data_IF_684792588185
#
_entry.id   IF_684792588185
#
_cell.length_a   1.000
_cell.length_b   1.000
_cell.length_c   1.000
_cell.angle_alpha   90.00
_cell.angle_beta   90.00
_cell.angle_gamma   90.00
#
_symmetry.space_group_name_H-M   'P 1'
#
loop_
_entity.id
_entity.type
_entity.pdbx_description
1 polymer ?
#
# COMPACT_ATOMS: atom_id res chain seq x y z
N UNK A 1 52.86 -34.73 6.95
CA UNK A 1 52.77 -34.60 8.48
C UNK A 1 52.20 -33.37 8.70
N UNK A 2 50.91 -33.08 9.14
CA UNK A 2 50.15 -31.75 9.03
C UNK A 2 49.34 -31.65 10.08
N UNK A 3 49.74 -31.07 11.34
CA UNK A 3 48.89 -31.92 13.02
C UNK A 3 47.22 -30.84 12.76
N UNK A 4 46.06 -31.20 12.33
CA UNK A 4 45.36 -30.11 12.85
C UNK A 4 44.61 -29.98 13.81
N UNK A 5 44.57 -29.05 14.44
CA UNK A 5 44.42 -28.41 15.92
C UNK A 5 42.40 -27.91 15.82
N UNK A 6 41.53 -28.82 16.21
CA UNK A 6 40.20 -29.23 16.58
C UNK A 6 40.11 -28.26 17.61
N UNK A 7 39.29 -26.88 17.95
CA UNK A 7 38.48 -26.47 19.04
C UNK A 7 37.02 -26.91 19.31
N UNK A 8 37.13 -26.85 20.54
CA UNK A 8 35.86 -27.87 20.95
C UNK A 8 34.33 -26.07 21.34
N UNK A 9 33.06 -27.13 21.03
CA UNK A 9 31.91 -26.04 20.84
C UNK A 9 31.43 -26.46 22.51
N UNK A 10 30.90 -25.08 22.87
CA UNK A 10 30.01 -24.91 24.11
C UNK A 10 29.17 -26.04 24.16
N UNK A 11 28.94 -26.70 25.28
CA UNK A 11 27.73 -27.26 26.03
C UNK A 11 26.69 -26.05 26.98
N UNK A 12 25.83 -25.85 26.95
CA UNK A 12 24.84 -25.70 27.38
C UNK A 12 23.52 -26.60 27.88
N UNK A 13 23.20 -26.97 29.26
CA UNK A 13 22.80 -28.39 29.97
C UNK A 13 21.39 -27.84 30.00
N UNK A 14 20.72 -29.27 29.04
CA UNK A 14 19.01 -29.05 29.94
C UNK A 14 18.68 -29.47 31.14
N UNK A 15 18.21 -29.00 31.77
CA UNK A 15 17.22 -29.42 32.91
C UNK A 15 15.98 -29.34 32.83
N UNK A 16 14.87 -30.06 32.60
CA UNK A 16 13.56 -30.51 33.39
C UNK A 16 13.72 -32.18 33.91
N UNK A 17 12.23 -32.83 34.29
CA UNK A 17 11.33 -32.28 34.89
C UNK A 17 10.43 -32.43 36.36
N UNK A 18 9.65 -32.15 36.62
CA UNK A 18 8.28 -33.10 36.38
C UNK A 18 7.29 -32.51 37.43
N UNK A 19 6.12 -33.15 37.33
CA UNK A 19 4.89 -32.49 37.09
C UNK A 19 3.66 -32.07 38.58
N UNK A 20 2.83 -31.52 38.78
CA UNK A 20 1.45 -31.88 39.25
C UNK A 20 0.29 -31.13 39.04
N UNK A 21 -0.65 -31.65 38.62
CA UNK A 21 -2.13 -30.80 38.33
C UNK A 21 -3.25 -30.89 39.58
N UNK A 22 -4.28 -29.83 39.49
CA UNK A 22 -5.33 -29.71 40.01
C UNK A 22 -5.88 -27.93 39.44
N UNK A 23 -7.36 -27.80 40.05
CA UNK A 23 -8.17 -27.94 38.41
C UNK A 23 -9.13 -26.34 38.94
N UNK A 24 -9.67 -26.11 37.89
CA UNK A 24 -10.46 -24.45 37.51
C UNK A 24 -11.97 -24.23 38.41
N UNK A 25 -11.64 -23.02 38.56
CA UNK A 25 -13.24 -22.17 38.87
C UNK A 25 -13.45 -21.39 38.36
N UNK A 26 -14.55 -21.52 38.10
CA UNK A 26 -16.01 -20.49 37.40
C UNK A 26 -16.77 -19.63 38.40
N UNK A 27 -16.50 -18.21 38.52
CA UNK A 27 -17.65 -17.68 39.09
C UNK A 27 -17.99 -16.28 38.07
N UNK A 28 -19.19 -16.38 37.62
CA UNK A 28 -19.81 -15.60 37.19
C UNK A 28 -20.38 -14.51 38.40
N UNK A 29 -20.50 -13.10 38.03
CA UNK A 29 -20.82 -12.14 39.28
C UNK A 29 -21.88 -11.43 37.83
N UNK A 30 -23.79 -11.53 38.74
CA UNK A 30 -24.89 -11.21 38.14
C UNK A 30 -24.88 -9.99 39.16
N UNK A 31 -25.49 -8.49 38.60
CA UNK A 31 -25.77 -7.75 39.54
C UNK A 31 -26.96 -7.67 39.46
N UNK A 32 -27.52 -7.47 40.80
CA UNK A 32 -29.18 -7.45 41.63
C UNK A 32 -28.93 -5.68 41.54
N UNK A 33 -29.91 -5.44 40.51
CA UNK A 33 -31.14 -4.29 40.96
C UNK A 33 -31.09 -4.30 42.31
N UNK A 34 -30.85 -2.70 42.96
CA UNK A 34 -31.80 -2.85 43.97
C UNK A 34 -33.13 -1.53 43.66
N UNK A 35 -33.81 -1.01 43.93
CA UNK A 35 -34.87 -0.44 43.29
C UNK A 35 -34.89 0.78 44.84
N UNK A 36 -35.04 1.67 44.86
CA UNK A 36 -35.74 2.74 45.73
C UNK A 36 -36.37 4.23 45.34
N UNK A 37 -37.50 4.05 45.21
CA UNK A 37 -38.44 5.33 44.77
C UNK A 37 -38.63 6.67 46.01
N UNK A 38 -38.63 7.80 45.58
CA UNK A 38 -39.31 8.87 46.32
C UNK A 38 -38.83 10.29 45.54
N UNK A 39 -39.32 11.29 45.96
CA UNK A 39 -40.54 11.74 44.46
C UNK A 39 -39.91 13.20 44.31
N UNK A 40 -40.57 13.16 42.62
CA UNK A 40 -41.61 14.68 42.46
C UNK A 40 -40.66 15.92 43.03
N UNK A 41 -39.77 16.47 41.71
CA UNK A 41 -39.73 17.90 41.42
C UNK A 41 -39.60 18.20 40.05
N UNK A 42 -40.99 19.46 39.75
CA UNK A 42 -40.93 19.96 38.34
C UNK A 42 -39.76 20.52 37.68
N UNK A 43 -39.94 20.50 36.64
CA UNK A 43 -38.30 20.36 35.68
C UNK A 43 -39.12 21.76 34.89
N UNK A 44 -38.69 22.95 35.07
CA UNK A 44 -39.23 23.94 33.65
C UNK A 44 -38.76 23.76 32.60
N UNK A 45 -39.25 23.39 31.44
CA UNK A 45 -39.32 23.32 30.02
C UNK A 45 -38.68 24.94 29.65
N UNK A 46 -37.09 24.67 29.48
CA UNK A 46 -36.34 25.83 28.76
C UNK A 46 -36.72 25.55 26.93
N UNK A 47 -37.40 26.09 26.44
CA UNK A 47 -37.74 26.12 24.72
C UNK A 47 -36.29 26.71 24.67
N UNK A 48 -35.26 25.59 24.43
CA UNK A 48 -33.92 26.16 23.55
C UNK A 48 -34.54 26.45 21.61
N UNK A 49 -34.22 27.51 21.18
CA UNK A 49 -34.70 27.79 19.90
C UNK A 49 -33.12 27.60 19.32
N UNK A 50 -33.11 25.85 18.72
CA UNK A 50 -31.82 25.52 17.64
C UNK A 50 -31.91 26.49 16.68
N UNK A 51 -30.84 27.20 16.93
CA UNK A 51 -30.39 28.05 15.06
C UNK A 51 -29.96 26.82 14.41
N UNK A 52 -30.56 26.54 13.37
CA UNK A 52 -29.68 25.80 12.34
C UNK A 52 -28.39 27.07 11.64
N UNK A 53 -27.08 26.40 11.80
CA UNK A 53 -26.43 26.51 11.46
C UNK A 53 -26.44 26.37 10.00
N UNK A 54 -26.99 27.45 8.95
CA UNK A 54 -26.69 26.83 7.85
C UNK A 54 -25.44 26.33 7.31
N UNK A 55 -25.41 25.08 6.91
CA UNK A 55 -24.46 24.25 6.15
C UNK A 55 -23.79 25.28 5.22
N UNK A 56 -22.69 25.65 4.59
CA UNK A 56 -22.47 26.62 3.95
C UNK A 56 -21.83 25.11 2.51
N UNK A 57 -23.25 25.09 2.22
CA UNK A 57 -22.61 24.08 0.68
C UNK A 57 -21.59 24.50 0.11
N UNK A 58 -20.52 23.49 0.46
CA UNK A 58 -19.17 24.68 -0.43
C UNK A 58 -20.03 23.70 -1.66
N UNK A 59 -19.33 24.45 -3.12
CA UNK A 59 -20.02 24.20 -4.72
C UNK A 59 -19.52 22.83 -4.48
N UNK A 60 -20.06 21.75 -4.83
CA UNK A 60 -19.15 19.89 -5.39
C UNK A 60 -17.99 20.72 -6.91
N UNK A 61 -17.01 20.92 -6.57
CA UNK A 61 -16.24 20.93 -7.45
C UNK A 61 -16.06 19.52 -8.51
N UNK A 62 -16.43 19.85 -10.25
CA UNK A 62 -16.74 19.12 -10.94
C UNK A 62 -15.28 18.40 -10.67
N UNK A 63 -15.60 16.91 -10.82
CA UNK A 63 -14.57 16.30 -10.85
C UNK A 63 -14.03 15.92 -12.52
N UNK A 64 -12.59 16.84 -11.93
CA UNK A 64 -12.17 16.39 -13.28
C UNK A 64 -12.03 15.09 -14.20
N UNK A 65 -12.13 15.01 -15.47
CA UNK A 65 -12.09 13.53 -16.05
C UNK A 65 -10.57 13.62 -16.02
N UNK A 66 -10.02 11.91 -15.62
CA UNK A 66 -8.80 11.46 -15.48
C UNK A 66 -8.46 11.52 -17.20
N UNK A 67 -7.12 11.13 -16.94
CA UNK A 67 -6.11 11.36 -18.63
C UNK A 67 -6.89 10.01 -19.33
N UNK A 68 -7.12 8.83 -18.72
CA UNK A 68 -7.84 7.51 -19.44
C UNK A 68 -9.10 7.71 -19.83
N UNK A 69 -9.76 8.60 -18.92
CA UNK A 69 -11.42 9.19 -19.33
C UNK A 69 -11.21 9.66 -20.85
N UNK A 70 -10.03 11.01 -20.56
CA UNK A 70 -10.58 11.67 -21.78
C UNK A 70 -9.39 11.06 -23.09
N UNK A 71 -9.22 9.88 -22.75
CA UNK A 71 -8.36 9.16 -24.06
C UNK A 71 -8.98 7.98 -23.88
N UNK A 72 -10.61 7.95 -23.92
CA UNK A 72 -11.03 6.67 -24.12
C UNK A 72 -10.97 5.14 -23.62
N UNK A 73 -10.44 5.42 -22.70
CA UNK A 73 -9.53 3.85 -22.01
C UNK A 73 -10.76 3.26 -21.47
N UNK A 74 -11.76 3.99 -20.80
CA UNK A 74 -12.64 2.90 -20.28
C UNK A 74 -13.70 2.47 -20.95
N UNK A 75 -14.01 3.02 -21.98
CA UNK A 75 -14.82 1.96 -22.94
C UNK A 75 -14.12 0.88 -24.08
N UNK A 76 -13.21 0.27 -23.71
CA UNK A 76 -12.55 -0.92 -23.75
C UNK A 76 -12.96 -2.16 -22.79
N UNK A 77 -13.88 -2.75 -23.25
CA UNK A 77 -14.40 -4.21 -22.77
C UNK A 77 -13.65 -5.03 -22.11
N UNK A 78 -13.72 -5.91 -21.13
CA UNK A 78 -12.76 -6.75 -20.85
C UNK A 78 -13.61 -8.41 -19.95
N UNK A 79 -13.58 -9.19 -20.16
CA UNK A 79 -14.20 -10.57 -19.76
C UNK A 79 -14.27 -10.44 -17.68
N UNK A 80 -13.43 -9.53 -16.85
CA UNK A 80 -13.66 -9.33 -16.02
C UNK A 80 -14.59 -8.23 -15.37
N UNK A 81 -14.93 -7.15 -16.21
CA UNK A 81 -15.35 -5.72 -15.96
C UNK A 81 -14.90 -4.97 -15.36
N UNK A 82 -13.68 -4.70 -15.25
CA UNK A 82 -12.36 -3.88 -14.63
C UNK A 82 -12.88 -2.55 -14.54
N UNK A 83 -12.97 -1.74 -13.57
CA UNK A 83 -13.24 -0.37 -13.72
C UNK A 83 -12.36 0.46 -13.34
N UNK A 84 -10.87 -0.37 -14.07
CA UNK A 84 -9.61 0.42 -14.14
C UNK A 84 -9.79 -0.01 -15.63
N UNK A 85 -9.33 1.39 -16.79
CA UNK A 85 -9.15 1.94 -17.63
C UNK A 85 -8.02 1.10 -18.75
N UNK A 86 -7.03 0.95 -17.03
CA UNK A 86 -5.81 0.06 -17.64
C UNK A 86 -5.64 -0.74 -16.59
N UNK A 87 -5.60 -2.14 -17.21
CA UNK A 87 -4.81 -3.22 -16.10
C UNK A 87 -3.69 -4.58 -16.67
N UNK A 88 -2.87 -4.84 -15.75
CA UNK A 88 -2.05 -5.54 -16.14
C UNK A 88 -1.72 -7.29 -15.14
N UNK A 89 -1.82 -7.66 -14.91
CA UNK A 89 -1.39 -9.25 -14.33
C UNK A 89 -0.50 -10.12 -14.88
N UNK A 90 0.35 -10.24 -14.24
CA UNK A 90 1.33 -11.35 -14.88
C UNK A 90 1.96 -12.06 -13.25
N UNK A 91 2.54 -13.22 -13.85
CA UNK A 91 3.35 -13.98 -12.80
C UNK A 91 4.56 -13.50 -12.92
N UNK A 92 5.01 -13.62 -11.38
CA UNK A 92 6.43 -12.45 -10.95
C UNK A 92 7.72 -13.43 -11.26
N UNK A 93 7.15 -14.81 -11.60
CA UNK A 93 8.40 -15.68 -11.38
C UNK A 93 8.42 -16.32 -13.02
N UNK A 94 7.16 -16.71 -13.90
CA UNK A 94 7.60 -16.95 -15.01
C UNK A 94 7.17 -16.21 -15.93
N UNK A 95 6.55 -14.79 -15.76
CA UNK A 95 6.55 -13.60 -16.62
C UNK A 95 5.40 -13.83 -17.58
N UNK A 96 4.91 -14.58 -17.56
CA UNK A 96 3.34 -15.30 -18.15
C UNK A 96 1.95 -14.28 -17.75
N UNK A 97 1.94 -13.53 -19.11
CA UNK A 97 1.09 -12.52 -18.89
C UNK A 97 -0.73 -13.04 -18.59
N UNK A 98 -1.07 -12.99 -17.67
CA UNK A 98 -2.49 -13.46 -17.35
C UNK A 98 -3.79 -13.02 -18.15
N UNK A 99 -3.16 -11.20 -17.64
CA UNK A 99 -4.49 -10.18 -18.19
C UNK A 99 -3.83 -9.12 -18.44
N UNK A 100 -4.44 -8.53 -19.62
CA UNK A 100 -4.17 -7.73 -20.06
C UNK A 100 -5.35 -6.38 -20.51
N UNK A 101 -5.16 -5.14 -20.33
CA UNK A 101 -6.34 -4.05 -20.63
C UNK A 101 -5.63 -2.60 -20.70
N UNK A 102 -5.46 -2.50 -22.08
CA UNK A 102 -4.44 -1.17 -22.70
C UNK A 102 -3.13 -0.89 -21.44
N UNK A 103 -2.38 -2.07 -21.77
CA UNK A 103 -1.23 -2.13 -21.38
C UNK A 103 -0.35 -1.31 -21.64
N UNK A 104 -0.16 -0.94 -22.78
CA UNK A 104 0.85 -0.24 -22.98
C UNK A 104 0.35 1.45 -23.08
N UNK A 105 -1.19 1.80 -22.68
CA UNK A 105 -1.42 3.39 -22.18
C UNK A 105 -0.64 3.66 -21.33
N UNK A 106 0.40 5.04 -21.38
CA UNK A 106 1.32 5.71 -20.59
C UNK A 106 0.22 7.27 -19.89
N UNK A 107 0.46 6.72 -18.78
CA UNK A 107 -0.73 7.57 -17.80
C UNK A 107 -0.20 8.42 -16.34
N UNK A 108 -0.67 9.18 -15.89
CA UNK A 108 -0.14 9.80 -14.95
C UNK A 108 -0.37 8.40 -13.78
N UNK A 109 0.48 8.34 -13.15
CA UNK A 109 0.40 7.05 -11.92
C UNK A 109 0.31 7.46 -10.14
N UNK A 110 0.15 8.88 -10.19
CA UNK A 110 -0.23 9.39 -8.85
C UNK A 110 1.07 8.51 -8.17
N UNK A 111 0.96 8.59 -6.65
CA UNK A 111 1.32 8.17 -5.74
C UNK A 111 2.19 6.50 -5.62
N UNK A 112 1.97 5.72 -6.75
CA UNK A 112 2.86 4.62 -6.99
C UNK A 112 4.10 4.77 -7.32
N UNK A 113 4.24 6.47 -7.89
CA UNK A 113 5.76 7.19 -7.86
C UNK A 113 6.13 6.91 -6.49
N UNK A 114 5.52 6.82 -5.48
CA UNK A 114 6.81 6.94 -4.32
C UNK A 114 7.27 5.32 -3.97
N UNK A 115 7.10 4.30 -5.01
CA UNK A 115 7.50 3.36 -5.31
C UNK A 115 8.99 3.29 -5.71
N UNK A 116 9.11 4.22 -6.53
CA UNK A 116 10.40 4.35 -6.85
C UNK A 116 11.32 5.23 -5.95
N UNK A 117 10.34 6.42 -5.27
CA UNK A 117 11.51 6.83 -4.43
C UNK A 117 11.62 5.93 -3.35
N UNK A 118 10.98 4.87 -2.96
CA UNK A 118 11.27 3.69 -1.83
C UNK A 118 12.64 3.03 -2.49
N UNK A 119 12.91 2.53 -3.90
CA UNK A 119 13.67 1.69 -4.72
C UNK A 119 15.10 2.35 -4.54
N UNK A 120 14.97 3.67 -4.62
CA UNK A 120 16.04 4.63 -4.83
C UNK A 120 16.85 4.97 -3.63
N UNK A 121 15.69 5.11 -2.79
CA UNK A 121 16.36 5.41 -1.30
C UNK A 121 16.43 3.85 -0.51
N UNK A 122 16.39 3.03 -1.13
CA UNK A 122 17.26 1.70 -0.41
C UNK A 122 18.20 1.48 -0.63
N UNK A 123 18.16 1.62 -2.15
CA UNK A 123 19.85 1.54 -3.16
C UNK A 123 20.81 2.10 -2.30
N UNK A 124 20.47 3.45 -1.89
CA UNK A 124 21.39 4.50 -2.00
C UNK A 124 22.36 3.91 -0.87
N UNK A 125 21.49 2.65 0.14
CA UNK A 125 22.74 2.50 1.35
C UNK A 125 22.76 3.78 2.57
N UNK A 126 21.86 5.20 2.62
CA UNK A 126 21.88 6.48 3.25
C UNK A 126 21.35 5.64 5.00
N UNK A 127 22.04 6.46 6.04
CA UNK A 127 21.27 6.24 7.65
C UNK A 127 19.74 5.99 7.91
N UNK A 128 19.09 5.04 7.84
CA UNK A 128 17.87 5.16 7.92
C UNK A 128 17.66 5.96 9.91
N UNK A 129 18.24 5.89 10.45
CA UNK A 129 18.81 6.60 11.70
C UNK A 129 18.72 8.49 11.41
N UNK A 130 19.26 8.81 10.17
CA UNK A 130 19.19 10.84 10.21
C UNK A 130 18.30 10.73 9.92
N UNK A 131 17.69 12.18 11.01
CA UNK A 131 16.88 12.74 11.54
C UNK A 131 16.80 13.85 10.41
N UNK A 132 15.39 13.78 9.74
CA UNK A 132 15.20 14.83 8.93
C UNK A 132 13.89 16.15 8.91
N UNK A 133 13.99 16.76 8.75
CA UNK A 133 12.70 17.83 9.00
C UNK A 133 12.57 18.64 8.50
N UNK A 134 11.25 18.09 7.99
CA UNK A 134 9.97 18.13 7.43
C UNK A 134 10.00 20.23 6.95
N UNK A 135 10.59 21.02 5.78
CA UNK A 135 10.61 22.30 5.44
C UNK A 135 9.29 22.35 4.99
N UNK A 136 8.69 23.80 4.69
CA UNK A 136 8.20 24.68 3.95
C UNK A 136 7.98 24.12 2.43
N UNK A 137 9.92 23.72 1.83
CA UNK A 137 9.45 23.20 0.84
C UNK A 137 8.67 21.46 0.42
N UNK A 138 8.56 21.14 1.41
CA UNK A 138 7.54 19.86 1.13
C UNK A 138 6.18 19.95 0.96
N UNK A 139 5.84 21.08 1.49
CA UNK A 139 4.25 21.66 1.25
C UNK A 139 4.27 21.22 -0.14
N UNK A 140 2.89 20.46 -0.58
CA UNK A 140 2.30 20.81 -1.56
C UNK A 140 1.69 22.21 -1.72
N UNK A 141 2.10 22.67 -3.17
CA UNK A 141 1.54 23.89 -3.62
C UNK A 141 0.56 23.82 -5.06
N UNK A 142 0.42 22.32 -5.57
CA UNK A 142 0.31 22.41 -6.96
C UNK A 142 -0.87 21.79 -6.91
N UNK A 143 -1.78 20.81 -5.80
CA UNK A 143 -3.13 19.86 -5.54
C UNK A 143 -3.43 20.52 -4.45
N UNK A 144 -2.89 20.74 -3.15
CA UNK A 144 -3.16 21.49 -2.22
C UNK A 144 -3.80 20.04 -1.14
N UNK A 145 -2.83 18.89 -1.62
CA UNK A 145 -3.09 18.10 -0.77
C UNK A 145 -2.91 18.25 0.58
N UNK A 146 -3.46 17.26 1.85
CA UNK A 146 -3.43 17.87 3.29
C UNK A 146 -2.32 16.63 3.64
N UNK A 147 -1.57 17.12 4.81
CA UNK A 147 -0.46 16.10 5.49
C UNK A 147 -0.61 16.52 7.21
N UNK A 148 -0.45 15.45 7.96
CA UNK A 148 -0.30 15.75 9.31
C UNK A 148 1.46 15.86 9.43
N UNK A 149 1.59 15.48 8.71
CA UNK A 149 3.21 16.17 9.50
C UNK A 149 3.14 17.77 8.87
N UNK A 150 3.51 18.40 9.80
CA UNK A 150 3.65 19.53 9.84
C UNK A 150 5.20 19.64 10.12
N UNK A 151 4.96 21.50 9.42
CA UNK A 151 6.20 22.07 9.14
C UNK A 151 6.74 22.29 10.38
N UNK A 152 8.54 21.80 10.55
CA UNK A 152 9.10 21.34 11.59
C UNK A 152 9.03 20.63 12.33
N UNK A 153 8.54 19.41 11.82
CA UNK A 153 8.44 17.86 12.11
C UNK A 153 9.58 17.11 11.88
N UNK A 154 10.37 16.69 12.83
CA UNK A 154 11.37 15.74 13.03
C UNK A 154 11.74 14.12 12.93
N UNK A 155 11.59 13.45 11.78
CA UNK A 155 11.67 11.97 11.90
C UNK A 155 13.04 11.62 11.32
N UNK A 156 13.03 10.26 12.04
CA UNK A 156 13.81 9.35 11.25
C UNK A 156 13.76 9.38 9.57
N UNK A 157 14.86 8.97 9.09
CA UNK A 157 14.68 8.83 7.03
C UNK A 157 13.79 7.86 6.93
N UNK A 158 14.13 6.76 8.34
CA UNK A 158 13.31 5.31 8.12
C UNK A 158 11.79 5.41 8.25
N UNK A 159 11.71 6.40 9.07
CA UNK A 159 9.82 6.91 9.40
C UNK A 159 9.32 7.11 8.16
N UNK A 160 10.13 7.86 7.59
CA UNK A 160 9.80 9.30 6.50
C UNK A 160 9.52 7.76 5.49
N UNK A 161 10.30 7.18 4.89
CA UNK A 161 10.02 6.32 3.97
C UNK A 161 8.72 4.98 4.24
N UNK A 162 8.82 4.45 5.92
CA UNK A 162 7.64 3.54 6.07
C UNK A 162 6.30 4.49 5.71
N UNK A 163 6.14 6.21 5.91
CA UNK A 163 4.68 6.76 5.96
C UNK A 163 4.51 7.23 4.43
N UNK A 164 5.65 7.23 3.69
CA UNK A 164 5.23 7.54 2.40
C UNK A 164 5.00 6.42 1.58
N UNK A 165 5.25 5.30 1.53
CA UNK A 165 4.67 4.03 1.32
C UNK A 165 3.71 2.93 1.61
N UNK A 166 3.74 2.84 3.03
CA UNK A 166 2.38 2.43 3.95
C UNK A 166 0.88 3.23 3.62
N UNK A 167 1.11 4.63 3.74
CA UNK A 167 0.34 6.08 3.69
C UNK A 167 0.15 6.85 2.86
N UNK A 168 1.57 6.77 1.94
CA UNK A 168 1.20 7.32 0.88
C UNK A 168 1.41 9.37 1.52
N UNK A 169 2.63 9.35 2.38
CA UNK A 169 2.61 10.38 2.71
C UNK A 169 3.45 11.12 1.90
N UNK A 170 2.82 12.42 1.83
CA UNK A 170 3.40 13.33 0.81
C UNK A 170 4.81 14.28 1.10
N UNK A 171 4.37 14.93 1.97
CA UNK A 171 5.67 15.78 2.70
C UNK A 171 6.66 14.62 3.35
N UNK A 172 6.53 13.50 3.79
CA UNK A 172 7.73 12.54 3.83
C UNK A 172 8.16 12.36 2.58
N UNK A 173 7.34 12.02 1.28
CA UNK A 173 8.20 11.24 0.52
C UNK A 173 8.69 12.35 -0.48
N UNK A 174 8.24 14.02 -0.07
CA UNK A 174 9.21 15.00 -0.57
C UNK A 174 10.59 15.22 -0.06
N UNK A 175 10.44 15.05 1.24
CA UNK A 175 11.26 15.49 2.42
C UNK A 175 12.98 14.35 2.49
N UNK A 176 12.24 12.87 1.23
CA UNK A 176 13.22 11.98 1.19
C UNK A 176 14.13 12.41 0.23
N UNK A 177 13.30 12.76 -0.87
CA UNK A 177 13.90 13.06 -2.24
C UNK A 177 14.75 14.78 -2.08
N UNK A 178 14.25 15.41 -1.54
CA UNK A 178 14.92 16.91 -0.73
C UNK A 178 16.42 16.44 -0.25
N UNK A 179 16.19 15.45 0.95
CA UNK A 179 17.22 15.46 1.89
C UNK A 179 18.54 14.59 1.36
N UNK A 180 17.98 13.74 0.03
CA UNK A 180 19.04 13.24 -0.81
C UNK A 180 20.76 13.82 -1.27
N UNK A 181 21.56 13.30 -1.04
CA UNK A 181 22.78 13.82 -0.80
C UNK A 181 23.22 14.43 -2.60
N UNK A 182 23.03 15.60 -2.76
CA UNK A 182 22.61 16.48 -4.12
C UNK A 182 21.59 16.73 -4.35
N UNK A 183 20.42 16.96 -2.91
CA UNK A 183 19.57 17.25 -3.58
C UNK A 183 18.19 16.54 -4.45
N UNK A 184 16.76 17.54 -4.38
CA UNK A 184 15.71 17.29 -5.03
C UNK A 184 16.06 16.55 -7.09
N UNK A 185 16.54 17.74 -7.33
CA UNK A 185 17.12 17.41 -8.88
C UNK A 185 18.20 16.48 -8.77
N UNK A 186 18.89 16.04 -8.03
CA UNK A 186 19.93 14.71 -8.21
C UNK A 186 18.76 13.45 -8.18
N UNK A 187 17.82 13.56 -6.43
CA UNK A 187 17.15 12.70 -6.39
C UNK A 187 16.28 12.29 -7.41
N UNK A 188 15.72 12.96 -8.56
CA UNK A 188 14.27 12.77 -9.66
C UNK A 188 15.84 12.24 -10.91
N UNK A 189 16.44 13.24 -11.12
CA UNK A 189 17.53 12.18 -11.93
C UNK A 189 17.54 10.99 -11.70
N UNK A 190 18.10 10.74 -10.29
CA UNK A 190 18.23 9.02 -9.64
C UNK A 190 17.12 8.13 -10.46
N UNK A 191 15.73 8.49 -9.95
CA UNK A 191 14.40 8.00 -10.58
C UNK A 191 14.54 7.97 -11.82
N UNK A 192 14.89 8.52 -12.67
CA UNK A 192 15.02 8.54 -14.02
C UNK A 192 15.77 7.40 -14.66
N UNK A 193 17.37 7.57 -14.02
CA UNK A 193 18.44 6.83 -14.32
C UNK A 193 18.07 5.30 -13.84
N UNK A 194 17.38 5.13 -13.03
CA UNK A 194 17.18 4.05 -12.28
C UNK A 194 15.64 3.19 -13.17
N UNK A 195 14.25 3.87 -13.36
CA UNK A 195 13.98 3.87 -14.47
C UNK A 195 14.24 3.19 -15.82
N UNK A 196 15.51 4.09 -16.56
CA UNK A 196 16.00 3.31 -17.51
C UNK A 196 16.80 2.31 -17.45
N UNK A 197 17.77 1.97 -16.04
CA UNK A 197 18.31 0.59 -16.09
C UNK A 197 17.46 -0.56 -15.65
N UNK A 198 16.05 -0.49 -15.12
CA UNK A 198 15.28 -1.30 -15.39
C UNK A 198 14.55 -1.62 -16.60
N UNK A 199 14.49 -0.65 -17.55
CA UNK A 199 13.97 -1.30 -19.08
C UNK A 199 12.44 -0.51 -19.23
N UNK A 200 12.50 0.29 -18.47
CA UNK A 200 11.29 1.08 -18.18
C UNK A 200 11.21 2.60 -19.27
N UNK A 201 10.45 2.30 -20.41
CA UNK A 201 10.44 2.95 -21.56
C UNK A 201 10.10 4.21 -21.47
N UNK A 202 8.26 3.86 -21.21
CA UNK A 202 7.34 4.70 -21.26
C UNK A 202 6.95 5.45 -19.47
N UNK A 203 8.18 5.71 -18.59
CA UNK A 203 8.55 5.93 -17.50
C UNK A 203 9.20 7.04 -17.44
N UNK A 204 8.23 8.30 -17.05
CA UNK A 204 9.02 9.91 -16.44
C UNK A 204 8.76 10.14 -15.18
N UNK A 205 9.59 10.59 -14.27
CA UNK A 205 9.15 11.22 -12.82
C UNK A 205 9.74 12.68 -13.23
N UNK A 206 8.94 13.70 -12.08
CA UNK A 206 9.84 14.79 -12.37
C UNK A 206 9.72 15.33 -10.77
N UNK A 207 9.05 14.27 -9.74
CA UNK A 207 9.42 14.90 -8.61
C UNK A 207 8.85 13.40 -7.81
N UNK A 208 8.89 13.36 -6.17
CA UNK A 208 9.28 12.10 -5.78
C UNK A 208 7.65 11.38 -5.18
N UNK A 209 6.80 12.46 -5.11
CA UNK A 209 5.28 12.74 -4.38
C UNK A 209 4.54 11.39 -5.46
N UNK A 210 4.63 12.05 -6.97
CA UNK A 210 3.34 11.92 -7.72
C UNK A 210 2.10 12.86 -7.93
N UNK A 211 2.53 14.23 -7.16
CA UNK A 211 1.33 14.76 -6.90
C UNK A 211 1.71 15.43 -8.76
N UNK A 212 2.51 15.43 -9.12
CA UNK A 212 2.48 15.95 -10.70
C UNK A 212 1.56 14.92 -11.45
N UNK A 213 1.19 15.21 -12.18
CA UNK A 213 0.34 14.61 -13.67
C UNK A 213 1.60 14.63 -14.90
N UNK A 214 3.05 15.18 -14.42
CA UNK A 214 4.14 14.84 -15.31
C UNK A 214 4.75 13.70 -15.06
N UNK A 215 4.22 12.95 -13.59
CA UNK A 215 4.78 11.84 -13.18
C UNK A 215 3.94 10.48 -13.91
N UNK A 216 4.17 9.81 -14.71
CA UNK A 216 3.72 9.10 -15.77
C UNK A 216 4.73 7.92 -15.85
N UNK A 217 3.48 6.58 -16.87
CA UNK A 217 4.26 5.04 -17.01
C UNK A 217 3.54 4.36 -17.21
N UNK A 218 3.93 3.31 -17.71
CA UNK A 218 2.66 2.01 -18.06
C UNK A 218 2.41 1.55 -17.32
N UNK A 219 1.54 0.33 -17.72
CA UNK A 219 1.19 -0.77 -16.80
C UNK A 219 2.41 -2.02 -16.79
N UNK A 220 3.47 -2.21 -18.02
CA UNK A 220 4.61 -2.99 -18.26
C UNK A 220 5.35 -2.27 -17.67
N UNK A 221 5.69 -0.84 -17.66
CA UNK A 221 6.31 -0.28 -16.63
C UNK A 221 6.87 -0.57 -15.14
N UNK A 222 5.38 -0.20 -14.42
CA UNK A 222 5.06 -0.64 -13.28
C UNK A 222 5.08 -2.11 -12.81
N UNK A 223 4.87 -3.28 -13.73
CA UNK A 223 4.98 -4.04 -13.25
C UNK A 223 6.53 -4.56 -13.21
N UNK A 224 7.59 -4.27 -13.95
CA UNK A 224 8.87 -4.24 -13.84
C UNK A 224 9.08 -4.02 -12.72
N UNK A 225 8.49 -2.51 -12.12
CA UNK A 225 9.59 -1.83 -10.79
C UNK A 225 9.06 -2.37 -9.57
N UNK A 226 7.60 -3.16 -10.03
CA UNK A 226 6.77 -3.78 -8.65
C UNK A 226 8.06 -5.02 -8.03
N UNK A 227 8.25 -5.81 -9.24
CA UNK A 227 9.20 -6.78 -9.55
C UNK A 227 10.79 -6.65 -8.66
N UNK A 228 11.15 -5.36 -9.34
CA UNK A 228 12.34 -4.86 -8.70
C UNK A 228 12.12 -4.05 -7.06
N UNK A 229 11.16 -3.46 -7.11
CA UNK A 229 11.07 -3.13 -5.18
C UNK A 229 10.87 -4.67 -4.63
N UNK A 230 10.13 -5.36 -5.10
CA UNK A 230 9.95 -6.69 -4.47
C UNK A 230 10.76 -7.16 -3.58
N UNK A 231 12.61 -7.22 -4.72
CA UNK A 231 13.72 -7.58 -4.01
C UNK A 231 13.82 -7.00 -2.84
N UNK A 232 13.40 -5.62 -2.60
CA UNK A 232 14.26 -5.25 -1.24
C UNK A 232 13.51 -5.57 0.09
N UNK A 233 13.84 -6.39 0.88
CA UNK A 233 13.05 -6.88 1.92
C UNK A 233 12.59 -5.30 2.64
N UNK A 234 12.82 -4.23 3.18
CA UNK A 234 12.48 -3.18 3.84
C UNK A 234 11.30 -2.59 2.76
N UNK A 235 10.98 -2.85 1.52
CA UNK A 235 10.15 -1.85 1.54
C UNK A 235 8.71 -2.90 1.07
N UNK A 236 9.51 -4.32 1.07
CA UNK A 236 7.99 -5.15 1.44
C UNK A 236 7.44 -5.47 2.56
N UNK A 237 8.20 -4.89 3.71
CA UNK A 237 8.26 -4.75 5.56
C UNK A 237 6.92 -3.64 5.23
N UNK A 238 7.50 -2.46 4.76
CA UNK A 238 7.23 -0.57 4.96
C UNK A 238 6.19 -0.85 4.18
N UNK A 239 5.86 -1.27 3.23
CA UNK A 239 4.37 -1.56 2.49
C UNK A 239 3.28 -1.92 2.77
N UNK A 240 4.03 -3.27 3.56
CA UNK A 240 2.95 -4.07 4.02
C UNK A 240 2.36 -4.15 5.60
N UNK A 241 3.02 -2.96 5.89
CA UNK A 241 2.26 -2.49 7.29
C UNK A 241 1.23 -2.22 7.53
N UNK A 242 0.49 -2.47 8.67
CA UNK A 242 -1.03 -2.31 8.50
C UNK A 242 -0.80 -0.60 9.47
N UNK A 243 0.04 -0.37 9.96
CA UNK A 243 -0.29 1.42 10.92
C UNK A 243 0.52 1.31 11.63
N UNK A 244 0.72 2.58 11.81
CA UNK A 244 2.36 3.03 12.72
C UNK A 244 1.71 4.54 13.13
N UNK A 245 2.11 4.48 14.70
CA UNK A 245 1.97 5.32 15.32
C UNK A 245 3.31 6.37 15.27
N UNK A 246 3.11 7.79 15.26
CA UNK A 246 4.53 8.27 15.15
C UNK A 246 4.57 9.81 16.13
N UNK A 247 5.14 9.36 17.10
CA UNK A 247 5.19 10.65 17.86
C UNK A 247 6.01 11.93 17.51
N UNK A 248 4.86 13.31 17.63
CA UNK A 248 5.25 14.52 16.85
C UNK A 248 5.46 15.67 18.20
N UNK A 249 6.38 15.73 19.19
CA UNK A 249 6.59 16.52 20.29
C UNK A 249 5.26 15.97 21.78
N UNK A 250 4.07 16.65 21.57
CA UNK A 250 2.89 16.24 22.70
C UNK A 250 1.92 15.57 21.69
N UNK A 251 2.49 15.18 20.85
CA UNK A 251 0.86 14.80 20.30
C UNK A 251 1.32 13.13 19.09
N UNK A 252 0.78 12.29 19.25
CA UNK A 252 1.27 11.10 18.62
C UNK A 252 0.09 11.65 17.05
N UNK A 253 0.67 10.80 16.30
CA UNK A 253 -0.30 10.90 14.70
C UNK A 253 -0.61 9.34 14.58
N UNK A 254 -1.42 9.12 14.18
CA UNK A 254 -2.25 7.55 13.67
C UNK A 254 -2.34 7.22 12.05
N UNK A 255 -0.84 6.83 11.85
CA UNK A 255 -0.97 6.23 10.43
C UNK A 255 -1.67 5.27 9.98
N UNK A 256 -2.13 4.42 8.94
CA UNK A 256 -2.70 3.28 8.60
C UNK A 256 -2.60 3.21 7.25
N UNK A 257 -2.76 1.93 6.70
CA UNK A 257 -1.89 1.38 5.48
C UNK A 257 -3.36 2.25 4.23
N UNK A 258 -2.64 2.07 3.28
CA UNK A 258 -3.73 3.27 2.43
C UNK A 258 -4.85 1.51 1.39
N UNK A 259 -3.72 0.61 1.37
CA UNK A 259 -4.30 -0.77 0.93
C UNK A 259 -5.31 -1.59 1.68
N UNK A 260 -6.81 -1.09 1.74
CA UNK A 260 -7.08 -2.28 2.86
C UNK A 260 -7.34 -3.64 3.06
N UNK A 261 -6.75 -4.54 1.40
CA UNK A 261 -6.62 -5.60 1.14
C UNK A 261 -5.46 -5.98 2.27
N UNK A 262 -4.44 -5.11 2.73
CA UNK A 262 -3.24 -5.63 3.43
C UNK A 262 -3.68 -5.86 4.94
N UNK A 263 -5.22 -5.48 5.68
CA UNK A 263 -5.37 -6.04 6.39
C UNK A 263 -6.24 -7.57 6.58
N UNK A 264 -6.40 -7.75 5.18
CA UNK A 264 -7.39 -8.96 4.90
C UNK A 264 -6.73 -9.98 5.53
N UNK A 265 -7.23 -11.23 5.97
CA UNK A 265 -6.33 -12.50 6.63
C UNK A 265 -6.82 -13.53 4.86
N UNK A 266 -7.58 -13.10 4.17
CA UNK A 266 -7.59 -13.49 2.82
C UNK A 266 -6.47 -13.23 1.60
N UNK A 267 -6.04 -12.44 2.17
CA UNK A 267 -5.07 -11.73 1.29
C UNK A 267 -3.07 -11.56 1.63
N UNK A 268 -2.82 -12.52 0.94
CA UNK A 268 -1.04 -12.47 1.32
C UNK A 268 -0.47 -11.47 0.29
N UNK A 269 -0.10 -10.32 0.46
CA UNK A 269 0.71 -9.53 -0.09
C UNK A 269 1.64 -9.16 0.25
N UNK A 270 2.56 -9.03 -0.76
CA UNK A 270 4.25 -9.34 -0.68
C UNK A 270 4.51 -7.26 -0.59
N UNK A 271 3.99 -7.13 -1.46
CA UNK A 271 3.87 -4.98 -1.91
C UNK A 271 3.16 -4.85 -2.16
N UNK A 272 2.82 -3.29 -1.97
CA UNK A 272 1.57 -2.62 -2.71
C UNK A 272 2.21 -1.29 -2.83
N UNK A 273 1.31 -0.14 -3.42
CA UNK A 273 0.98 0.70 -3.70
C UNK A 273 -0.05 1.55 -4.13
N UNK A 274 -0.76 2.25 -3.18
CA UNK A 274 -2.31 2.99 -4.00
C UNK A 274 -1.76 4.54 -4.33
N UNK A 275 -2.24 5.08 -5.31
CA UNK A 275 -2.49 6.33 -5.53
C UNK A 275 -3.58 7.11 -6.07
N UNK A 276 -3.57 8.64 -5.77
CA UNK A 276 -4.93 9.50 -6.31
C UNK A 276 -4.68 10.34 -6.49
N UNK A 277 -4.77 11.14 -7.96
CA UNK A 277 -4.88 12.19 -8.15
C UNK A 277 -6.17 12.34 -9.04
N UNK A 278 -6.75 13.77 -9.57
CA UNK A 278 -8.09 13.96 -10.15
C UNK A 278 -7.40 13.87 -11.46
N UNK A 279 -6.50 13.54 -12.30
CA UNK A 279 -5.33 13.00 -13.44
C UNK A 279 -5.48 11.52 -12.87
N UNK A 280 -5.01 11.16 -12.49
CA UNK A 280 -4.81 9.57 -12.77
C UNK A 280 -5.96 8.93 -12.50
N UNK A 281 -6.89 9.21 -11.92
CA UNK A 281 -8.03 8.57 -11.45
C UNK A 281 -7.29 7.60 -10.27
N UNK A 282 -8.38 6.63 -10.09
CA UNK A 282 -7.46 5.85 -8.35
C UNK A 282 -6.30 4.56 -8.68
N UNK A 283 -5.58 4.63 -8.47
CA UNK A 283 -4.55 3.57 -9.34
C UNK A 283 -4.05 2.65 -7.76
N UNK A 284 -3.66 1.40 -8.41
CA UNK A 284 -3.11 0.28 -7.50
C UNK A 284 -2.26 -0.53 -8.19
N UNK A 285 -1.10 -0.64 -7.25
CA UNK A 285 -0.16 -1.92 -7.87
C UNK A 285 -0.08 -2.65 -6.49
N UNK A 286 0.67 -4.09 -6.84
CA UNK A 286 0.55 -5.27 -5.98
C UNK A 286 1.39 -6.12 -6.28
N UNK A 287 1.93 -6.62 -5.53
CA UNK A 287 2.32 -7.96 -5.46
C UNK A 287 1.87 -9.12 -4.07
N UNK A 288 1.36 -10.10 -4.74
CA UNK A 288 0.08 -10.85 -4.00
C UNK A 288 0.51 -12.87 -4.70
N UNK A 289 0.14 -13.48 -3.51
CA UNK A 289 0.10 -15.26 -3.72
C UNK A 289 -1.12 -15.34 -4.01
N UNK A 290 -1.54 -15.70 -5.19
CA UNK A 290 -3.06 -15.96 -6.06
C UNK A 290 -2.67 -17.77 -6.13
N UNK A 291 -3.48 -18.84 -5.35
CA UNK A 291 -3.06 -19.61 -5.65
C UNK A 291 -2.09 -20.58 -5.92
N UNK A 292 -1.20 -20.42 -4.95
CA UNK A 292 0.44 -20.62 -5.27
C UNK A 292 0.96 -20.25 -6.35
N UNK A 293 0.89 -18.76 -7.12
CA UNK A 293 1.21 -18.28 -7.79
C UNK A 293 1.81 -16.96 -7.14
N UNK A 294 2.99 -16.39 -7.46
CA UNK A 294 2.98 -14.97 -7.16
C UNK A 294 2.80 -13.55 -8.12
N UNK A 295 1.60 -13.28 -8.07
CA UNK A 295 1.42 -12.62 -8.98
C UNK A 295 1.38 -10.66 -8.75
N UNK A 296 1.85 -10.07 -10.00
CA UNK A 296 2.09 -8.74 -9.70
C UNK A 296 0.38 -8.23 -10.42
N UNK A 297 -0.09 -7.18 -9.82
CA UNK A 297 -1.16 -6.93 -10.45
C UNK A 297 -1.22 -5.25 -10.75
N UNK A 298 -1.47 -5.00 -12.18
CA UNK A 298 -1.47 -3.27 -11.80
C UNK A 298 -2.63 -2.59 -12.56
N UNK A 299 -3.39 -1.70 -11.98
CA UNK A 299 -4.91 -1.22 -12.19
C UNK A 299 -4.48 0.31 -11.95
N UNK A 300 -4.59 0.71 -12.91
CA UNK A 300 -4.69 2.26 -13.16
C UNK A 300 -5.94 3.22 -13.59
N UNK A 301 -6.10 4.17 -13.25
CA UNK A 301 -7.48 5.18 -13.46
C UNK A 301 -8.79 4.40 -12.88
N UNK A 302 -9.00 3.38 -11.73
CA UNK A 302 -10.03 2.99 -11.82
C UNK A 302 -10.72 4.30 -11.26
N UNK A 303 -12.44 3.97 -11.88
CA UNK A 303 -13.55 4.76 -11.67
C UNK A 303 -13.97 4.27 -10.23
N UNK A 304 -14.14 5.10 -9.41
CA UNK A 304 -14.59 5.03 -7.74
C UNK A 304 -13.64 4.62 -6.96
N UNK A 305 -13.90 4.98 -5.50
CA UNK A 305 -12.94 5.22 -4.48
C UNK A 305 -12.72 3.39 -3.77
N UNK A 306 -13.43 2.78 -4.18
CA UNK A 306 -13.72 1.12 -3.85
C UNK A 306 -12.97 0.13 -5.11
N UNK A 307 -13.33 1.01 -6.23
CA UNK A 307 -13.12 0.28 -7.45
C UNK A 307 -11.60 -1.04 -7.81
N UNK A 308 -10.79 -0.31 -7.48
CA UNK A 308 -9.56 -1.22 -7.52
C UNK A 308 -9.20 -2.09 -6.46
N UNK A 309 -10.08 -2.06 -5.62
CA UNK A 309 -9.85 -3.31 -4.45
C UNK A 309 -11.23 -4.31 -4.97
N UNK A 310 -12.09 -3.91 -5.43
CA UNK A 310 -12.76 -5.11 -6.12
C UNK A 310 -12.67 -5.08 -7.57
N UNK A 311 -11.78 -4.31 -8.71
CA UNK A 311 -11.08 -4.91 -9.44
C UNK A 311 -9.86 -6.57 -8.97
N UNK A 312 -8.97 -5.97 -8.06
CA UNK A 312 -8.32 -7.11 -7.45
C UNK A 312 -9.38 -7.86 -6.58
N UNK A 313 -10.18 -8.42 -5.95
CA UNK A 313 -11.18 -9.23 -5.54
C UNK A 313 -11.75 -10.05 -7.04
N UNK A 314 -11.49 -9.44 -8.28
CA UNK A 314 -12.15 -9.84 -9.58
C UNK A 314 -11.48 -10.48 -10.03
N UNK A 315 -9.87 -10.50 -10.38
CA UNK A 315 -8.96 -10.75 -10.57
C UNK A 315 -8.41 -12.34 -9.99
N UNK A 316 -8.36 -12.15 -8.70
CA UNK A 316 -8.26 -13.08 -8.00
C UNK A 316 -9.53 -14.14 -7.86
N UNK A 317 -10.54 -14.03 -7.66
CA UNK A 317 -11.63 -15.57 -7.79
C UNK A 317 -11.43 -15.77 -9.24
N UNK A 318 -11.10 -15.29 -10.13
CA UNK A 318 -11.22 -15.72 -11.58
C UNK A 318 -9.71 -16.62 -11.98
N UNK A 319 -8.60 -15.90 -11.40
CA UNK A 319 -7.29 -16.83 -11.11
C UNK A 319 -7.90 -18.29 -10.03
N UNK A 320 -8.28 -18.30 -9.39
CA UNK A 320 -8.80 -19.32 -8.39
C UNK A 320 -10.07 -20.31 -9.46
N UNK A 321 -10.86 -19.64 -9.66
CA UNK A 321 -11.34 -20.75 -10.48
C UNK A 321 -10.66 -21.35 -11.66
N UNK A 322 -9.75 -20.77 -12.72
CA UNK A 322 -8.84 -21.18 -13.73
C UNK A 322 -8.33 -21.87 -12.73
N UNK A 323 -7.81 -22.08 -11.79
CA UNK A 323 -6.54 -23.31 -11.06
C UNK A 323 -7.47 -24.18 -10.65
N UNK A 324 -8.65 -23.95 -10.24
CA UNK A 324 -9.63 -25.00 -9.93
C UNK A 324 -9.93 -26.37 -10.97
N UNK A 325 -10.21 -25.53 -12.60
CA UNK A 325 -10.54 -26.00 -13.56
C UNK A 325 -9.22 -26.87 -13.70
N UNK A 326 -8.26 -26.78 -14.18
CA UNK A 326 -6.62 -27.15 -14.43
C UNK A 326 -6.18 -28.42 -13.93
N UNK A 327 -6.82 -28.23 -12.36
CA UNK A 327 -6.60 -29.23 -11.20
C UNK A 327 -7.73 -30.53 -11.72
N UNK A 328 -8.78 -30.28 -11.76
CA UNK A 328 -10.09 -31.10 -11.90
C UNK A 328 -9.44 -31.74 -13.61
N UNK A 329 -9.12 -31.06 -14.45
CA UNK A 329 -8.27 -32.21 -15.74
C UNK A 329 -7.22 -33.00 -15.34
N UNK A 330 -6.03 -32.84 -15.04
CA UNK A 330 -5.14 -33.72 -14.31
C UNK A 330 -5.86 -34.81 -13.64
N UNK A 331 -6.86 -34.42 -12.39
CA UNK A 331 -6.60 -35.68 -11.81
C UNK A 331 -8.17 -36.73 -12.77
N UNK A 332 -8.85 -36.51 -13.55
CA UNK A 332 -9.88 -36.89 -14.35
C UNK A 332 -8.53 -37.63 -15.34
N UNK A 333 -7.39 -37.10 -15.75
CA UNK A 333 -6.49 -37.94 -16.72
C UNK A 333 -5.80 -39.00 -15.79
N UNK A 334 -5.45 -39.06 -14.71
CA UNK A 334 -5.04 -40.04 -13.92
C UNK A 334 -5.66 -41.25 -13.82
N UNK A 335 -7.30 -40.99 -13.56
CA UNK A 335 -8.30 -42.30 -13.56
C UNK A 335 -8.37 -42.96 -14.82
N UNK A 336 -7.60 -42.67 -15.58
CA UNK A 336 -8.32 -43.39 -16.78
C UNK A 336 -6.93 -43.90 -17.84
N UNK A 337 -6.20 -44.65 -16.89
CA UNK A 337 -4.86 -45.40 -17.40
C UNK A 337 -5.23 -47.02 -17.23
N UNK A 338 -6.07 -48.10 -17.87
CA UNK A 338 -6.51 -49.54 -18.08
C UNK A 338 -4.64 -50.00 -17.32
N UNK A 339 -5.21 -50.90 -16.10
CA UNK A 339 -4.62 -52.04 -16.00
C UNK A 339 -4.42 -53.06 -16.61
#
# INVERSE_FOLDING_TARGET
>A
MCVAFVLPAPVWAQNKPSTAKKPPVVAQKAVKKAVNKKPGAATPQVKTKAKRLDAVQRPAVPMRASHGQLAGLHASSDPLDLRSSVALVIDQDTREVLFRKNDNAVLPIASLTKLMTGLVISEANLPMSEMITITQADVDTEKGSSSRLAVGTVLSRGDLLHLSLMSSENRAAHALGRSFPGGLDQFVKRMNMRAQALGMSDTRYVEPTGLSSRNQSSANDLAVLVGAAYKEPVLRELSTSHGREIEVGRRTLQYNNTNRLVKSANWDIGLQKTGYISEAGQCLVMQAQVSGRKLIMVFLDSAGKLSRIADAERVRRWVEKSANASGTRHSALADNQPG
#
